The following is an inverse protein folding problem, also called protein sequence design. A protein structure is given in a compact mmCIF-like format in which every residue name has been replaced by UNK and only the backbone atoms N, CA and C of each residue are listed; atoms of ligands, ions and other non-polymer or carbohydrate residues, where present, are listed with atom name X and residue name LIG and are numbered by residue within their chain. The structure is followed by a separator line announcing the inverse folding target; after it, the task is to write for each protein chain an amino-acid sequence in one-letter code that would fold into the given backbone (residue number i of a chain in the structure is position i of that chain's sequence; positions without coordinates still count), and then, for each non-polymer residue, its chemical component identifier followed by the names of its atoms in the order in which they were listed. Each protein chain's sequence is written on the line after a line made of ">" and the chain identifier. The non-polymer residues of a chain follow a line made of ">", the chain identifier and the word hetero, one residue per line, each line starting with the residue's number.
data_IF_681308691017
#
_entry.id   IF_681308691017
#
_cell.length_a   1.000
_cell.length_b   1.000
_cell.length_c   1.000
_cell.angle_alpha   90.00
_cell.angle_beta   90.00
_cell.angle_gamma   90.00
#
_symmetry.space_group_name_H-M   'P 1'
#
loop_
_entity.id
_entity.type
_entity.pdbx_description
1 polymer ?
#
# COMPACT_ATOMS: atom_id res chain seq x y z
N UNK A 1 14.31 -19.42 -17.90
CA UNK A 1 14.46 -19.30 -16.35
C UNK A 1 13.70 -17.83 -16.44
N UNK A 2 12.65 -17.28 -17.19
CA UNK A 2 11.98 -15.57 -17.14
C UNK A 2 10.89 -15.57 -16.83
N UNK A 3 10.28 -16.67 -15.84
CA UNK A 3 8.64 -16.16 -15.08
C UNK A 3 8.61 -15.95 -14.02
N UNK A 4 9.84 -16.21 -12.99
CA UNK A 4 9.56 -16.13 -11.44
C UNK A 4 9.80 -14.77 -11.59
N UNK A 5 10.67 -13.65 -11.85
CA UNK A 5 10.78 -12.48 -11.82
C UNK A 5 9.55 -11.76 -12.23
N UNK A 6 8.78 -11.72 -13.25
CA UNK A 6 7.14 -11.28 -13.21
C UNK A 6 6.62 -11.30 -12.42
N UNK A 7 6.34 -12.64 -12.14
CA UNK A 7 5.63 -12.85 -10.69
C UNK A 7 5.99 -12.68 -9.41
N UNK A 8 7.30 -12.16 -8.84
CA UNK A 8 7.73 -11.24 -8.03
C UNK A 8 7.73 -9.93 -7.80
N UNK A 9 6.93 -9.46 -8.68
CA UNK A 9 6.59 -7.80 -8.90
C UNK A 9 5.09 -7.87 -8.48
N UNK A 10 4.37 -8.99 -9.46
CA UNK A 10 2.69 -8.70 -8.86
C UNK A 10 2.73 -9.14 -7.21
N UNK A 11 3.18 -9.80 -6.73
CA UNK A 11 3.40 -10.12 -5.14
C UNK A 11 3.78 -8.78 -4.29
N UNK A 12 4.69 -8.03 -4.44
CA UNK A 12 4.83 -6.75 -4.06
C UNK A 12 4.15 -5.50 -4.45
N UNK A 13 2.94 -5.43 -5.67
CA UNK A 13 2.07 -4.22 -6.10
C UNK A 13 0.89 -4.81 -4.85
N UNK A 14 0.74 -6.06 -4.88
CA UNK A 14 -0.24 -6.42 -3.40
C UNK A 14 0.05 -6.12 -2.26
N UNK A 15 1.25 -6.59 -2.17
CA UNK A 15 1.36 -5.89 -0.54
C UNK A 15 1.37 -4.77 -0.43
N UNK A 16 1.45 -3.87 -1.10
CA UNK A 16 1.50 -2.22 -1.47
C UNK A 16 0.19 -1.72 -1.04
N UNK A 17 -0.75 -2.23 -2.03
CA UNK A 17 -1.79 -2.15 -2.36
C UNK A 17 -2.56 -2.44 -1.10
N UNK A 18 -2.71 -3.74 -0.21
CA UNK A 18 -3.19 -4.09 1.18
C UNK A 18 -2.38 -2.75 1.55
N UNK A 19 -1.39 -2.51 2.11
CA UNK A 19 -0.73 -1.72 3.15
C UNK A 19 -1.40 -0.42 2.89
N UNK A 20 -1.50 0.14 1.78
CA UNK A 20 -2.48 1.06 1.47
C UNK A 20 -3.94 1.63 2.24
N UNK A 21 -4.21 0.44 1.73
CA UNK A 21 -6.00 -0.51 2.01
C UNK A 21 -6.46 -0.52 3.95
N UNK A 22 -4.91 -1.33 4.36
CA UNK A 22 -5.46 -1.05 6.01
C UNK A 22 -5.10 0.70 6.81
N UNK A 23 -4.38 1.27 6.17
CA UNK A 23 -4.31 2.82 6.68
C UNK A 23 -5.47 3.71 6.25
N UNK A 24 -6.44 3.17 5.48
CA UNK A 24 -7.36 4.36 4.95
C UNK A 24 -7.18 4.90 3.35
N UNK A 25 -5.97 4.29 2.86
CA UNK A 25 -5.70 5.04 1.86
C UNK A 25 -6.15 4.55 0.58
N UNK A 26 -7.87 4.30 0.73
CA UNK A 26 -8.91 3.12 -0.02
C UNK A 26 -9.15 4.17 -1.23
N UNK A 27 -9.36 5.56 -1.19
CA UNK A 27 -9.48 6.33 -1.95
C UNK A 27 -8.50 6.54 -3.47
N UNK A 28 -6.93 6.50 -2.74
CA UNK A 28 -5.72 6.53 -3.71
C UNK A 28 -6.01 5.51 -4.56
N UNK A 29 -6.18 4.08 -3.89
CA UNK A 29 -6.12 2.84 -4.31
C UNK A 29 -7.58 2.89 -5.70
N UNK A 30 -8.51 3.49 -5.46
CA UNK A 30 -9.98 3.63 -6.59
C UNK A 30 -9.14 4.49 -7.46
N UNK A 31 -8.39 5.34 -7.19
CA UNK A 31 -7.75 6.61 -8.27
C UNK A 31 -6.91 6.20 -9.51
N UNK A 32 -6.42 4.79 -8.67
CA UNK A 32 -5.37 4.22 -9.59
C UNK A 32 -5.96 3.18 -9.95
N UNK A 33 -7.05 2.34 -9.64
CA UNK A 33 -7.57 1.19 -10.33
C UNK A 33 -6.68 -0.18 -9.62
N UNK A 34 -6.35 0.07 -8.34
CA UNK A 34 -5.29 -0.81 -7.72
C UNK A 34 -6.12 -1.59 -6.72
N UNK A 35 -7.25 -0.83 -6.35
CA UNK A 35 -8.80 -2.12 -5.76
C UNK A 35 -8.85 -3.67 -5.83
N UNK A 36 -8.50 -4.22 -7.13
CA UNK A 36 -8.39 -5.41 -7.83
C UNK A 36 -7.23 -5.97 -7.07
N UNK A 37 -6.12 -5.34 -6.31
CA UNK A 37 -4.87 -5.97 -6.14
C UNK A 37 -4.83 -6.44 -4.09
N UNK A 38 -6.21 -5.88 -3.87
CA UNK A 38 -6.56 -5.73 -2.09
C UNK A 38 -7.54 -7.17 -2.19
N UNK A 39 -6.66 -7.28 -0.98
CA UNK A 39 -7.80 -8.87 -0.47
C UNK A 39 -8.85 -8.47 -0.08
N UNK A 40 -10.08 -9.24 -0.32
CA UNK A 40 -11.33 -8.96 0.85
C UNK A 40 -11.08 -8.80 2.04
N UNK A 41 -12.07 -7.81 2.57
CA UNK A 41 -11.54 -8.01 4.14
C UNK A 41 -10.80 -6.47 4.65
N UNK A 42 -9.52 -5.78 4.28
CA UNK A 42 -8.28 -5.53 4.40
C UNK A 42 -8.77 -4.12 3.86
N UNK A 43 -9.85 -3.59 2.74
CA UNK A 43 -10.45 -2.56 2.31
C UNK A 43 -11.61 -1.95 3.48
N UNK A 44 -11.78 -2.73 4.53
CA UNK A 44 -12.91 -1.83 5.66
C UNK A 44 -11.87 -2.38 6.82
N UNK A 45 -10.77 -2.69 7.07
CA UNK A 45 -9.70 -2.87 7.81
C UNK A 45 -8.89 -1.67 8.56
N UNK A 46 -9.70 -0.72 8.52
CA UNK A 46 -9.28 0.59 8.74
C UNK A 46 -9.02 0.72 10.55
N UNK A 47 -8.07 0.65 10.93
CA UNK A 47 -6.96 0.14 12.04
C UNK A 47 -8.19 1.20 13.08
N UNK A 48 -9.58 0.69 13.83
CA UNK A 48 -9.70 1.32 14.73
C UNK A 48 -9.35 2.42 16.00
N UNK A 49 -7.72 2.25 15.80
CA UNK A 49 -6.89 2.81 16.78
C UNK A 49 -6.56 4.34 16.91
N UNK A 50 -7.22 5.24 17.77
CA UNK A 50 -6.77 5.78 18.42
C UNK A 50 -6.25 7.39 18.14
N UNK A 51 -6.92 8.40 17.89
CA UNK A 51 -6.82 9.98 17.79
C UNK A 51 -6.67 9.92 16.23
N UNK A 52 -7.46 11.03 15.98
CA UNK A 52 -8.03 11.72 14.59
C UNK A 52 -6.38 11.92 13.60
N UNK A 53 -5.76 10.69 13.04
CA UNK A 53 -5.09 10.87 12.52
C UNK A 53 -4.76 11.95 11.36
N UNK A 54 -3.77 12.70 11.38
CA UNK A 54 -3.81 13.76 10.05
C UNK A 54 -3.40 12.58 8.73
N UNK A 55 -3.50 13.11 7.72
CA UNK A 55 -3.28 12.76 6.35
C UNK A 55 -1.54 12.35 6.59
N UNK A 56 -1.10 13.10 6.62
CA UNK A 56 0.65 12.92 6.85
C UNK A 56 1.01 12.10 8.04
N UNK A 57 0.21 11.75 8.62
CA UNK A 57 0.70 11.06 10.00
C UNK A 57 0.28 9.26 9.42
N UNK A 58 -1.09 9.32 9.08
CA UNK A 58 -1.46 8.07 8.07
C UNK A 58 -0.18 7.91 6.51
N UNK A 59 0.11 8.80 6.21
CA UNK A 59 1.54 8.16 5.33
C UNK A 59 2.33 8.18 5.23
N UNK A 60 2.81 8.88 7.29
CA UNK A 60 3.88 7.99 7.65
C UNK A 60 4.29 6.41 8.16
N UNK A 61 2.72 6.35 8.58
CA UNK A 61 2.46 5.46 9.00
C UNK A 61 2.76 3.86 7.63
N UNK A 62 2.25 4.92 6.66
CA UNK A 62 2.46 3.45 5.54
C UNK A 62 3.80 3.01 4.72
N UNK A 63 4.45 4.73 4.79
CA UNK A 63 5.97 4.46 4.41
C UNK A 63 6.63 3.65 5.02
N UNK A 64 6.82 3.85 6.90
CA UNK A 64 7.18 3.08 7.82
C UNK A 64 7.11 1.76 7.54
N UNK A 65 5.85 1.29 7.37
CA UNK A 65 5.25 -0.39 7.34
C UNK A 65 5.61 -0.62 5.72
N UNK A 66 5.64 0.11 4.68
CA UNK A 66 6.27 -0.54 3.23
C UNK A 66 8.02 -0.73 3.23
N UNK A 67 8.89 -0.37 4.41
CA UNK A 67 10.16 -0.23 4.51
C UNK A 67 10.70 0.25 3.33
N UNK A 68 11.62 -0.63 2.79
CA UNK A 68 12.55 -0.84 1.68
C UNK A 68 11.91 -0.17 0.57
N UNK A 69 10.88 -0.75 0.09
CA UNK A 69 9.71 -0.14 -0.63
C UNK A 69 8.85 1.21 -0.31
N UNK A 70 8.99 1.78 0.07
CA UNK A 70 9.20 2.97 0.30
C UNK A 70 10.23 4.13 -0.02
N UNK A 71 11.80 3.79 0.49
CA UNK A 71 12.61 3.69 -0.59
C UNK A 71 12.57 3.75 -2.03
N UNK A 72 12.27 2.81 -2.46
CA UNK A 72 12.42 2.30 -3.77
C UNK A 72 11.33 3.87 -4.59
N UNK A 73 10.30 3.70 -4.15
CA UNK A 73 8.92 4.74 -4.19
C UNK A 73 9.92 6.12 -4.72
N UNK A 74 10.43 6.49 -3.57
CA UNK A 74 11.39 7.30 -3.95
C UNK A 74 12.01 7.89 -4.94
N UNK A 75 12.78 6.56 -4.98
CA UNK A 75 13.99 6.76 -6.37
C UNK A 75 12.86 6.46 -7.54
N UNK A 76 11.77 6.23 -7.84
CA UNK A 76 11.01 6.08 -8.99
C UNK A 76 10.64 7.47 -9.45
N UNK A 77 10.41 8.03 -8.64
CA UNK A 77 9.80 9.48 -8.30
C UNK A 77 10.98 10.77 -8.15
N UNK A 78 12.42 10.26 -8.11
CA UNK A 78 13.62 11.22 -8.48
C UNK A 78 14.31 10.76 -9.66
#
# INVERSE_FOLDING_TARGET
>A
MGIQRRYKHLNRFREIANTLARHGFGLILDGLGLTHLVRPGERFRSRPEEEPLSGGERLRLVLEALGTTAIKLGQVLS
#
